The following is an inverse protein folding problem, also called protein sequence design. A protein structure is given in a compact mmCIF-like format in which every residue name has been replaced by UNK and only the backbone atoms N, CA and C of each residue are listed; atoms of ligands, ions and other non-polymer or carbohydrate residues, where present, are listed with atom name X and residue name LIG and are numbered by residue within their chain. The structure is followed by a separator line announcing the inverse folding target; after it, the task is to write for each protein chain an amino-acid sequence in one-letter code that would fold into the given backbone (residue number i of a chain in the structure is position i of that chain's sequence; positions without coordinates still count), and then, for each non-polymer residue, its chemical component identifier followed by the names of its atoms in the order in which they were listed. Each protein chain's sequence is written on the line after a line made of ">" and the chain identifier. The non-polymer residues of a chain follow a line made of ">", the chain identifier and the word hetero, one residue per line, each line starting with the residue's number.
data_IF_299045493623
#
_entry.id   IF_299045493623
#
_cell.length_a   1.000
_cell.length_b   1.000
_cell.length_c   1.000
_cell.angle_alpha   90.00
_cell.angle_beta   90.00
_cell.angle_gamma   90.00
#
_symmetry.space_group_name_H-M   'P 1'
#
loop_
_entity.id
_entity.type
_entity.pdbx_description
1 polymer ?
#
# COMPACT_ATOMS: atom_id res chain seq x y z
N UNK A 1 3.51 15.73 -15.24
CA UNK A 1 4.21 14.81 -14.36
C UNK A 1 3.46 13.94 -14.24
N UNK A 2 3.62 12.31 -14.31
CA UNK A 2 2.76 11.18 -13.87
C UNK A 2 2.98 10.70 -12.36
N UNK A 3 2.02 10.60 -11.61
CA UNK A 3 2.97 10.10 -10.15
C UNK A 3 1.89 8.87 -10.33
N UNK A 4 2.51 7.88 -9.03
CA UNK A 4 1.19 6.42 -8.96
C UNK A 4 1.43 6.55 -7.78
N UNK A 5 0.53 6.61 -6.95
CA UNK A 5 1.11 5.93 -5.59
C UNK A 5 0.26 4.78 -5.84
N UNK A 6 0.54 3.58 -4.89
CA UNK A 6 0.40 2.18 -5.16
C UNK A 6 0.37 1.75 -3.34
N UNK A 7 -0.65 1.61 -2.86
CA UNK A 7 -0.96 1.21 -1.26
C UNK A 7 -0.83 -0.48 -1.46
N UNK A 8 -0.81 -1.08 -0.48
CA UNK A 8 -0.03 -2.47 -0.59
C UNK A 8 -0.42 -2.58 1.48
N UNK A 9 -1.73 -3.69 1.10
CA UNK A 9 -2.51 -3.94 2.33
C UNK A 9 -2.37 -5.52 2.93
N UNK A 10 -1.96 -6.20 3.84
CA UNK A 10 -2.62 -7.35 3.90
C UNK A 10 -3.88 -8.14 3.76
N UNK A 11 -4.06 -8.76 2.93
CA UNK A 11 -5.31 -9.42 2.65
C UNK A 11 -6.04 -10.02 4.53
N UNK A 12 -7.44 -10.11 4.36
CA UNK A 12 -8.51 -10.11 5.44
C UNK A 12 -7.94 -11.65 5.69
N UNK A 13 -7.70 -11.87 7.42
CA UNK A 13 -7.60 -12.94 7.77
C UNK A 13 -5.22 -13.36 8.33
N UNK A 14 -4.71 -12.65 7.51
CA UNK A 14 -3.08 -12.37 7.23
C UNK A 14 -3.20 -11.97 8.84
N UNK A 15 -2.01 -11.98 9.44
CA UNK A 15 -2.12 -11.48 10.88
C UNK A 15 -1.40 -10.99 10.58
N UNK A 16 -1.32 -9.29 11.12
CA UNK A 16 -0.33 -8.18 11.34
C UNK A 16 0.23 -7.88 12.51
N UNK A 17 1.51 -8.34 12.98
CA UNK A 17 1.91 -8.25 14.13
C UNK A 17 2.54 -7.14 14.59
N UNK A 18 2.91 -6.08 13.90
CA UNK A 18 3.24 -4.47 13.79
C UNK A 18 2.30 -4.02 14.05
N UNK A 19 1.00 -4.54 13.57
CA UNK A 19 -0.27 -3.59 13.76
C UNK A 19 -0.50 -3.92 15.13
N UNK A 20 -0.92 -4.80 15.58
CA UNK A 20 -1.21 -5.63 16.80
C UNK A 20 -0.10 -4.70 18.04
N UNK A 21 1.08 -4.74 17.55
CA UNK A 21 1.94 -4.57 18.75
C UNK A 21 1.93 -2.80 18.91
N UNK A 22 1.49 -2.33 17.24
CA UNK A 22 1.66 -0.70 17.63
C UNK A 22 0.09 0.21 18.44
N UNK A 23 -0.87 -1.23 18.16
CA UNK A 23 -2.43 -0.85 19.19
C UNK A 23 -1.94 -1.24 20.43
N UNK A 24 -1.10 -2.29 20.80
CA UNK A 24 -0.83 -2.19 22.12
C UNK A 24 -0.52 -1.04 23.14
N UNK A 25 0.65 -0.50 22.38
CA UNK A 25 1.59 0.68 22.62
C UNK A 25 0.43 1.84 22.69
N UNK A 26 -0.04 2.22 21.87
CA UNK A 26 -1.00 3.42 22.10
C UNK A 26 -2.05 2.92 22.95
N UNK A 27 -2.52 2.28 23.22
CA UNK A 27 -3.39 1.89 24.53
C UNK A 27 -2.46 2.30 25.93
N UNK A 28 -1.60 1.62 25.62
CA UNK A 28 -0.46 1.81 26.54
C UNK A 28 -0.22 3.54 27.18
N UNK A 29 -0.15 4.05 26.19
CA UNK A 29 0.36 5.71 26.03
C UNK A 29 -1.43 6.48 27.09
N UNK A 30 -2.39 5.76 26.77
CA UNK A 30 -3.74 6.34 26.50
C UNK A 30 -4.76 6.56 26.19
N UNK A 31 -4.36 5.94 24.76
CA UNK A 31 -5.36 6.30 23.46
C UNK A 31 -6.13 5.08 22.99
N UNK A 32 -7.56 4.92 23.13
CA UNK A 32 -8.54 4.05 23.12
C UNK A 32 -8.53 3.74 21.59
N UNK A 33 -7.51 2.95 21.25
CA UNK A 33 -7.41 2.83 19.25
C UNK A 33 -8.19 1.51 19.30
N UNK A 34 -9.09 1.22 18.53
CA UNK A 34 -9.79 -0.32 18.34
C UNK A 34 -8.93 -0.99 17.49
N UNK A 35 -7.84 -0.53 16.30
CA UNK A 35 -7.62 -1.03 15.32
C UNK A 35 -6.46 -0.35 14.78
N UNK A 36 -5.47 -1.00 14.36
CA UNK A 36 -4.46 -0.74 13.70
C UNK A 36 -3.99 -2.07 12.74
N UNK A 37 -3.78 -1.50 11.59
CA UNK A 37 -3.16 -1.64 10.36
C UNK A 37 -2.34 -1.03 9.61
N UNK A 38 -1.36 -2.17 9.06
CA UNK A 38 0.35 -1.87 8.45
C UNK A 38 0.17 -2.16 7.60
N UNK A 39 0.69 -1.17 6.43
CA UNK A 39 0.83 -1.64 4.75
C UNK A 39 2.12 -0.73 4.26
N UNK A 40 2.22 -0.83 3.24
CA UNK A 40 3.44 0.19 2.73
C UNK A 40 2.77 0.73 1.27
N UNK A 41 3.26 2.30 1.16
CA UNK A 41 3.05 3.02 0.14
C UNK A 41 4.23 2.89 -0.95
N UNK A 42 3.79 3.07 -2.26
CA UNK A 42 4.84 3.58 -2.94
C UNK A 42 4.01 5.02 -3.54
N UNK A 43 4.99 5.56 -3.41
CA UNK A 43 4.85 6.90 -4.19
C UNK A 43 6.40 6.34 -5.62
N UNK A 44 5.19 6.06 -6.98
CA UNK A 44 6.61 6.14 -8.22
C UNK A 44 5.98 7.43 -9.17
N UNK A 45 7.17 8.22 -9.52
CA UNK A 45 7.01 9.56 -10.53
C UNK A 45 7.34 8.64 -12.09
N UNK A 46 6.44 8.53 -12.60
CA UNK A 46 6.73 7.76 -14.52
C UNK A 46 7.75 8.98 -15.30
N UNK A 47 7.16 10.51 -14.77
CA UNK A 47 7.87 11.58 -15.72
C UNK A 47 6.76 12.08 -16.23
N UNK A 48 7.01 12.61 -17.16
CA UNK A 48 5.81 14.17 -18.09
C UNK A 48 5.33 13.03 -19.41
N UNK A 49 5.79 11.97 -19.95
CA UNK A 49 5.81 11.71 -21.21
C UNK A 49 5.03 10.46 -21.64
N UNK A 50 4.14 10.26 -20.14
CA UNK A 50 3.20 8.82 -20.09
C UNK A 50 1.57 9.49 -20.18
N UNK A 51 1.11 8.10 -20.21
CA UNK A 51 -0.37 8.94 -20.59
C UNK A 51 -0.73 8.09 -19.59
N UNK A 52 -1.65 8.06 -18.39
CA UNK A 52 -2.45 7.45 -17.20
C UNK A 52 -2.75 6.35 -17.23
N UNK A 53 -3.21 5.77 -18.67
CA UNK A 53 -3.69 4.69 -18.77
C UNK A 53 -2.02 3.42 -18.69
N UNK A 54 -1.13 4.20 -19.70
CA UNK A 54 -0.07 3.61 -19.95
C UNK A 54 0.54 3.48 -18.77
N UNK A 55 0.73 4.36 -18.27
CA UNK A 55 1.29 4.38 -16.36
C UNK A 55 0.47 3.43 -15.90
N UNK A 56 -0.97 2.93 -15.37
CA UNK A 56 -1.47 2.02 -14.58
C UNK A 56 -1.09 1.18 -15.44
N UNK A 57 -1.21 0.38 -16.50
CA UNK A 57 -0.61 -0.33 -16.85
C UNK A 57 0.88 -0.91 -16.21
N UNK A 58 1.89 -0.19 -16.81
CA UNK A 58 2.89 -0.28 -15.85
C UNK A 58 3.24 -0.53 -14.04
N UNK A 59 2.42 0.29 -13.72
CA UNK A 59 2.37 0.02 -12.72
C UNK A 59 1.98 -1.24 -12.00
N UNK A 60 0.45 -1.89 -12.80
CA UNK A 60 0.14 -3.12 -12.51
C UNK A 60 0.96 -4.02 -12.45
N UNK A 61 1.79 -4.08 -13.41
CA UNK A 61 2.73 -5.24 -13.74
C UNK A 61 3.54 -4.98 -12.90
N UNK A 62 4.17 -3.83 -12.30
CA UNK A 62 5.15 -3.60 -11.16
C UNK A 62 4.30 -4.56 -10.03
N UNK A 63 3.07 -4.19 -9.75
CA UNK A 63 2.44 -4.82 -8.42
C UNK A 63 2.71 -6.40 -8.36
N UNK A 64 2.56 -6.77 -10.02
CA UNK A 64 1.97 -8.14 -10.04
C UNK A 64 3.76 -8.91 -9.72
N UNK A 65 4.64 -8.29 -10.44
CA UNK A 65 6.01 -8.88 -10.67
C UNK A 65 6.65 -8.70 -9.08
N UNK A 66 6.55 -7.92 -8.57
CA UNK A 66 7.51 -6.88 -7.18
C UNK A 66 7.25 -6.50 -6.37
N UNK A 67 6.09 -5.58 -6.25
CA UNK A 67 5.45 -5.10 -5.34
C UNK A 67 4.78 -5.91 -4.14
N UNK A 68 3.74 -6.52 -4.51
CA UNK A 68 3.06 -7.23 -3.61
C UNK A 68 3.26 -8.82 -3.91
N UNK A 69 2.84 -9.63 -2.43
CA UNK A 69 3.07 -10.35 -2.38
C UNK A 69 1.53 -11.11 -2.92
N UNK A 70 1.45 -11.69 -3.88
CA UNK A 70 -0.35 -12.23 -4.43
C UNK A 70 -0.64 -13.14 -2.99
N UNK A 71 -0.12 -13.84 -2.91
CA UNK A 71 -0.66 -15.08 -1.36
C UNK A 71 -1.35 -14.31 -0.51
N UNK A 72 -0.43 -13.19 0.00
CA UNK A 72 -0.74 -12.50 1.31
C UNK A 72 -1.43 -11.10 1.20
N UNK A 73 -1.07 -10.46 -0.10
CA UNK A 73 -1.67 -8.92 -0.04
C UNK A 73 -2.18 -8.25 -1.15
N UNK A 74 -2.59 -7.03 -1.12
CA UNK A 74 -3.71 -6.75 -2.11
C UNK A 74 -2.73 -5.62 -2.37
N UNK A 75 -3.36 -5.03 -3.02
CA UNK A 75 -2.89 -3.50 -3.85
C UNK A 75 -4.19 -2.75 -4.42
N UNK A 76 -3.41 -1.78 -4.05
CA UNK A 76 -4.52 -0.74 -5.04
C UNK A 76 -3.71 0.82 -5.83
N UNK A 77 -4.13 1.50 -7.13
CA UNK A 77 -3.23 1.96 -7.50
C UNK A 77 -3.72 3.48 -7.72
N UNK A 78 -3.67 4.20 -7.81
CA UNK A 78 -4.20 5.73 -7.96
C UNK A 78 -2.91 6.40 -8.87
N UNK A 79 -3.23 6.84 -10.10
CA UNK A 79 -2.28 7.52 -10.90
C UNK A 79 -3.00 9.23 -11.00
N UNK A 80 -2.00 10.19 -10.49
CA UNK A 80 -2.10 11.16 -9.97
C UNK A 80 -1.06 12.11 -11.22
N UNK A 81 -1.89 13.18 -11.13
CA UNK A 81 -1.36 14.10 -12.69
C UNK A 81 -0.27 15.44 -11.41
#
# INVERSE_FOLDING_TARGET
>A
MVVAEVIIELKEGVADPEGMNTKKTLKLLGWDVEKVETGKIFEIDLGDDISKEKAREEVEEMCKKLLANPVIQTYDIEIID
#
